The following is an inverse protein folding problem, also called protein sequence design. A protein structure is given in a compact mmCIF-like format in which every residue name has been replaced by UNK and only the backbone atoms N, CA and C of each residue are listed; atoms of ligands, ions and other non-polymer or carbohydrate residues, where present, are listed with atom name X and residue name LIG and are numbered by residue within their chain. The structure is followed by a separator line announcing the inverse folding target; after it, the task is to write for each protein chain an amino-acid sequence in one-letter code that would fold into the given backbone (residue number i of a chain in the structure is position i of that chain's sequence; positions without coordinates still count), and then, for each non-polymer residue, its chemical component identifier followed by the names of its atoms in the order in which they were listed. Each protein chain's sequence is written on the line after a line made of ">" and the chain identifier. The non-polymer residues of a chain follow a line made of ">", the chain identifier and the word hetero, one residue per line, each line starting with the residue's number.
data_IF_325257139434
#
_entry.id   IF_325257139434
#
_cell.length_a   1.000
_cell.length_b   1.000
_cell.length_c   1.000
_cell.angle_alpha   90.00
_cell.angle_beta   90.00
_cell.angle_gamma   90.00
#
_symmetry.space_group_name_H-M   'P 1'
#
loop_
_entity.id
_entity.type
_entity.pdbx_description
1 polymer ?
#
# COMPACT_ATOMS: atom_id res chain seq x y z
N UNK A 1 -22.76 -53.31 -19.93
CA UNK A 1 -23.65 -52.44 -18.97
C UNK A 1 -23.81 -52.14 -17.72
N UNK A 2 -22.97 -53.06 -17.10
CA UNK A 2 -23.26 -52.51 -15.48
C UNK A 2 -21.71 -51.64 -15.08
N UNK A 3 -20.88 -51.60 -15.71
CA UNK A 3 -19.72 -51.08 -15.45
C UNK A 3 -19.64 -49.27 -15.54
N UNK A 4 -20.58 -49.19 -17.15
CA UNK A 4 -20.63 -47.81 -17.38
C UNK A 4 -21.34 -47.03 -16.33
N UNK A 5 -22.41 -47.46 -15.44
CA UNK A 5 -23.43 -47.19 -14.76
C UNK A 5 -22.56 -46.87 -13.03
N UNK A 6 -21.44 -47.98 -12.93
CA UNK A 6 -20.89 -47.15 -12.02
C UNK A 6 -19.56 -46.08 -12.33
N UNK A 7 -19.34 -45.83 -13.62
CA UNK A 7 -18.11 -45.48 -13.37
C UNK A 7 -19.23 -44.01 -13.76
N UNK A 8 -20.34 -43.80 -14.55
CA UNK A 8 -20.59 -42.21 -14.18
C UNK A 8 -21.62 -41.68 -12.99
N UNK A 9 -22.00 -42.73 -12.22
CA UNK A 9 -22.13 -42.12 -10.93
C UNK A 9 -21.48 -41.94 -9.50
N UNK A 10 -20.02 -42.65 -10.05
CA UNK A 10 -19.05 -41.91 -9.12
C UNK A 10 -18.31 -40.66 -10.54
N UNK A 11 -18.49 -40.41 -11.27
CA UNK A 11 -18.09 -39.11 -11.59
C UNK A 11 -19.12 -37.86 -11.78
N UNK A 12 -20.52 -38.32 -12.15
CA UNK A 12 -21.09 -37.35 -11.44
C UNK A 12 -21.72 -37.13 -10.43
N UNK A 13 -22.18 -38.37 -9.67
CA UNK A 13 -22.88 -37.64 -8.29
C UNK A 13 -21.67 -37.89 -7.21
N UNK A 14 -20.29 -37.86 -7.15
CA UNK A 14 -19.61 -37.16 -6.20
C UNK A 14 -19.79 -35.87 -6.03
N UNK A 15 -19.14 -35.06 -7.41
CA UNK A 15 -19.32 -33.59 -7.61
C UNK A 15 -20.37 -33.05 -6.75
N UNK A 16 -21.49 -33.48 -7.75
CA UNK A 16 -22.98 -32.62 -6.98
C UNK A 16 -23.24 -33.48 -5.44
N UNK A 17 -22.62 -34.06 -5.14
CA UNK A 17 -22.68 -34.19 -3.78
C UNK A 17 -22.21 -33.25 -2.58
N UNK A 18 -20.80 -33.21 -3.07
CA UNK A 18 -20.03 -32.34 -2.50
C UNK A 18 -20.61 -30.54 -2.75
N UNK A 19 -21.21 -30.52 -3.83
CA UNK A 19 -21.91 -29.38 -4.13
C UNK A 19 -22.93 -28.95 -3.19
N UNK A 20 -23.98 -29.86 -3.14
CA UNK A 20 -25.38 -29.88 -2.69
C UNK A 20 -25.00 -29.78 -1.25
N UNK A 21 -24.13 -30.20 -0.63
CA UNK A 21 -23.59 -30.36 0.58
C UNK A 21 -22.43 -29.36 1.11
N UNK A 22 -21.72 -28.53 0.40
CA UNK A 22 -21.49 -27.13 0.23
C UNK A 22 -22.66 -26.10 0.43
N UNK A 23 -23.36 -26.14 -0.25
CA UNK A 23 -24.87 -25.49 -0.25
C UNK A 23 -25.46 -25.24 1.19
N UNK A 24 -25.82 -26.57 1.38
CA UNK A 24 -26.47 -26.33 2.85
C UNK A 24 -25.89 -26.18 3.49
N UNK A 25 -24.49 -26.38 3.87
CA UNK A 25 -23.39 -25.63 5.06
C UNK A 25 -23.39 -24.32 4.47
N UNK A 26 -23.33 -23.59 3.76
CA UNK A 26 -22.86 -22.07 3.56
C UNK A 26 -24.44 -21.63 3.84
N UNK A 27 -25.55 -21.65 3.54
CA UNK A 27 -26.53 -21.62 3.84
C UNK A 27 -26.69 -21.80 5.16
N UNK A 28 -26.65 -22.90 6.19
CA UNK A 28 -26.77 -22.78 7.44
C UNK A 28 -25.98 -22.12 8.56
N UNK A 29 -24.77 -21.33 7.73
CA UNK A 29 -24.10 -20.66 8.18
C UNK A 29 -23.75 -19.59 8.09
N UNK A 30 -24.95 -18.86 7.18
CA UNK A 30 -24.53 -17.45 6.34
C UNK A 30 -25.62 -16.32 7.11
N UNK A 31 -24.94 -15.53 7.61
CA UNK A 31 -25.72 -14.11 8.41
C UNK A 31 -26.45 -13.48 7.22
N UNK A 32 -25.78 -13.34 6.30
CA UNK A 32 -26.38 -12.70 5.02
C UNK A 32 -27.76 -12.95 4.76
N UNK A 33 -27.95 -14.24 4.42
CA UNK A 33 -28.96 -14.86 4.09
C UNK A 33 -30.56 -15.24 5.23
N UNK A 34 -29.46 -15.09 6.33
CA UNK A 34 -31.00 -14.86 7.85
C UNK A 34 -31.07 -13.25 8.23
N UNK A 35 -30.50 -12.51 7.65
CA UNK A 35 -31.15 -11.05 8.07
C UNK A 35 -31.53 -10.61 6.74
N UNK A 36 -31.82 -11.26 5.77
CA UNK A 36 -32.18 -11.12 4.27
C UNK A 36 -31.64 -10.23 3.05
N UNK A 37 -29.85 -9.86 4.08
CA UNK A 37 -29.50 -8.93 2.94
C UNK A 37 -28.69 -9.52 1.27
N UNK A 38 -28.71 -11.22 1.64
CA UNK A 38 -28.65 -12.18 0.30
C UNK A 38 -29.65 -13.11 0.01
N UNK A 39 -30.08 -13.25 -0.72
CA UNK A 39 -31.07 -14.55 -1.08
C UNK A 39 -30.23 -16.10 -0.83
N UNK A 40 -31.12 -16.89 -0.44
CA UNK A 40 -30.17 -18.58 -0.51
C UNK A 40 -30.07 -18.93 -1.83
N UNK A 41 -30.67 -18.16 -3.05
CA UNK A 41 -30.18 -19.09 -4.26
C UNK A 41 -29.04 -17.94 -4.90
N UNK A 42 -28.44 -17.14 -4.10
CA UNK A 42 -27.63 -16.25 -4.69
C UNK A 42 -25.90 -17.24 -4.48
N UNK A 43 -25.80 -17.62 -6.15
CA UNK A 43 -24.59 -18.69 -6.33
C UNK A 43 -23.74 -18.13 -5.18
N UNK A 44 -23.07 -17.04 -5.17
CA UNK A 44 -22.34 -16.64 -4.37
C UNK A 44 -21.95 -16.53 -2.76
N UNK A 45 -23.10 -17.14 -2.47
CA UNK A 45 -23.35 -17.54 -1.38
C UNK A 45 -23.41 -19.44 -1.19
N UNK A 46 -24.36 -19.75 -1.96
CA UNK A 46 -24.46 -21.40 -2.02
C UNK A 46 -23.07 -22.06 -2.01
N UNK A 47 -22.79 -21.38 -3.48
CA UNK A 47 -21.71 -22.58 -3.84
C UNK A 47 -20.28 -21.79 -3.21
N UNK A 48 -19.89 -20.68 -2.65
CA UNK A 48 -18.74 -20.15 -2.13
C UNK A 48 -17.72 -21.47 -1.26
N UNK A 49 -16.43 -21.57 -1.97
CA UNK A 49 -15.86 -22.43 -1.09
C UNK A 49 -14.98 -21.54 0.13
N UNK A 50 -14.96 -20.57 0.06
CA UNK A 50 -14.52 -19.87 1.38
C UNK A 50 -13.81 -20.50 2.58
N UNK A 51 -15.39 -20.87 3.44
CA UNK A 51 -15.35 -21.71 4.21
C UNK A 51 -14.42 -23.01 4.32
N UNK A 52 -14.29 -23.67 3.02
CA UNK A 52 -13.31 -24.50 2.72
C UNK A 52 -11.94 -24.25 2.47
N UNK A 53 -11.81 -23.30 2.32
CA UNK A 53 -10.68 -22.90 1.84
C UNK A 53 -9.96 -22.70 2.86
N UNK A 54 -10.74 -21.38 3.89
CA UNK A 54 -10.02 -21.10 5.04
C UNK A 54 -9.82 -22.34 6.15
N UNK A 55 -10.44 -24.03 6.25
CA UNK A 55 -9.83 -24.66 6.83
C UNK A 55 -8.52 -25.15 6.39
N UNK A 56 -9.06 -25.45 4.91
CA UNK A 56 -7.18 -26.00 4.58
C UNK A 56 -6.09 -24.78 5.03
N UNK A 57 -6.16 -23.66 4.63
CA UNK A 57 -5.14 -22.85 5.23
C UNK A 57 -5.00 -22.66 6.47
N UNK A 58 -5.69 -22.63 7.28
CA UNK A 58 -6.09 -22.93 8.93
C UNK A 58 -4.75 -24.57 9.02
N UNK A 59 -5.35 -25.51 8.34
CA UNK A 59 -4.40 -26.00 8.93
C UNK A 59 -2.72 -26.65 7.96
N UNK A 60 -2.38 -25.87 7.18
CA UNK A 60 -1.76 -25.71 6.42
C UNK A 60 -0.72 -24.20 6.82
N UNK A 61 -1.17 -23.52 7.24
CA UNK A 61 -0.94 -22.13 7.96
C UNK A 61 0.43 -22.35 8.59
N UNK A 62 0.46 -23.07 9.72
CA UNK A 62 1.44 -23.39 10.90
C UNK A 62 3.15 -24.15 10.10
N UNK A 63 2.88 -24.64 8.66
CA UNK A 63 3.81 -25.09 8.05
C UNK A 63 4.61 -24.18 7.23
N UNK A 64 3.97 -23.53 7.30
CA UNK A 64 4.49 -22.23 6.27
C UNK A 64 3.84 -22.73 4.60
N UNK A 65 2.77 -23.20 4.25
CA UNK A 65 2.45 -23.68 3.34
C UNK A 65 0.96 -22.95 2.81
N UNK A 66 1.62 -21.76 2.00
CA UNK A 66 -0.23 -20.60 1.63
C UNK A 66 -0.90 -21.41 0.80
N UNK A 67 -1.98 -21.13 0.48
CA UNK A 67 -3.11 -21.84 -0.46
C UNK A 67 -3.47 -20.52 -1.92
N UNK A 68 -2.85 -19.82 -1.31
CA UNK A 68 -2.59 -18.71 -2.90
C UNK A 68 -1.32 -18.46 -2.95
N UNK A 69 0.36 -18.86 -3.09
CA UNK A 69 1.60 -18.68 -2.83
C UNK A 69 1.64 -16.90 -4.19
N UNK A 70 0.49 -17.23 -4.64
CA UNK A 70 0.65 -15.75 -5.87
C UNK A 70 0.01 -14.47 -5.52
N UNK A 71 -1.14 -14.43 -4.40
CA UNK A 71 -0.96 -13.49 -3.46
C UNK A 71 -0.31 -13.23 -1.81
N UNK A 72 -0.43 -14.60 -1.72
CA UNK A 72 0.43 -14.24 -0.29
C UNK A 72 1.16 -15.35 0.22
N UNK A 73 2.58 -15.36 0.66
CA UNK A 73 3.69 -15.95 1.25
C UNK A 73 3.54 -16.07 2.75
N UNK A 74 4.06 -17.22 3.26
CA UNK A 74 3.75 -17.19 4.72
C UNK A 74 5.10 -17.74 4.88
N UNK A 75 5.95 -16.45 5.68
CA UNK A 75 6.97 -16.53 6.23
C UNK A 75 7.05 -17.48 7.56
N UNK A 76 8.69 -16.63 8.14
CA UNK A 76 8.71 -17.34 9.75
C UNK A 76 7.82 -16.55 10.61
N UNK A 77 7.35 -16.88 11.91
CA UNK A 77 6.73 -16.82 13.09
C UNK A 77 5.57 -16.24 12.42
N UNK A 78 4.58 -16.54 11.25
CA UNK A 78 3.53 -16.31 11.33
C UNK A 78 3.63 -14.98 10.12
N UNK A 79 4.24 -14.46 9.86
CA UNK A 79 4.84 -13.21 9.04
C UNK A 79 4.05 -13.79 7.43
N UNK A 80 3.19 -12.88 7.05
CA UNK A 80 2.93 -12.39 5.42
C UNK A 80 3.74 -11.99 4.77
N UNK A 81 4.02 -12.60 3.26
CA UNK A 81 4.62 -11.64 2.33
C UNK A 81 3.61 -11.21 1.41
N UNK A 82 3.97 -10.42 0.50
CA UNK A 82 3.63 -10.56 -1.07
C UNK A 82 3.85 -11.53 -1.72
N UNK A 83 2.69 -12.48 -2.79
CA UNK A 83 3.40 -12.89 -3.41
C UNK A 83 3.14 -12.51 -4.69
N UNK A 84 3.72 -12.81 -5.88
CA UNK A 84 3.52 -12.86 -7.38
C UNK A 84 3.15 -11.98 -8.06
N UNK A 85 1.82 -12.01 -7.27
CA UNK A 85 0.53 -11.45 -8.33
C UNK A 85 0.52 -10.24 -8.51
N UNK A 86 1.07 -9.45 -7.71
CA UNK A 86 1.03 -8.00 -7.59
C UNK A 86 2.69 -7.67 -7.74
N UNK A 87 3.32 -7.00 -9.19
CA UNK A 87 4.73 -6.80 -9.33
C UNK A 87 5.80 -7.89 -9.43
N UNK A 88 5.39 -9.11 -9.01
CA UNK A 88 6.37 -10.36 -8.47
C UNK A 88 6.99 -9.98 -7.71
N UNK A 89 6.09 -9.82 -6.07
CA UNK A 89 6.92 -9.37 -5.06
C UNK A 89 7.47 -10.33 -4.64
N UNK A 90 7.65 -11.51 -5.01
CA UNK A 90 8.65 -12.78 -4.23
C UNK A 90 9.93 -12.68 -5.49
N UNK A 91 9.96 -12.37 -6.78
CA UNK A 91 10.69 -12.16 -7.98
C UNK A 91 11.79 -11.62 -7.75
N UNK A 92 10.62 -10.02 -7.70
CA UNK A 92 11.48 -8.95 -8.05
C UNK A 92 12.69 -8.90 -6.61
N UNK A 93 12.72 -9.43 -5.68
CA UNK A 93 13.72 -9.55 -4.18
C UNK A 93 14.64 -10.87 -4.61
N UNK A 94 14.30 -11.44 -5.71
CA UNK A 94 14.60 -12.52 -5.63
C UNK A 94 15.96 -12.79 -7.05
N UNK A 95 15.93 -11.74 -8.10
CA UNK A 95 16.48 -11.43 -9.09
C UNK A 95 17.27 -10.20 -9.49
N UNK A 96 18.48 -10.14 -10.09
CA UNK A 96 18.80 -9.24 -10.34
C UNK A 96 17.76 -8.37 -11.71
N UNK A 97 17.29 -7.11 -11.93
CA UNK A 97 16.96 -6.41 -13.01
C UNK A 97 17.47 -6.68 -14.21
N UNK A 98 16.61 -7.27 -15.42
CA UNK A 98 16.85 -7.14 -16.55
C UNK A 98 17.70 -5.68 -17.07
N UNK A 99 18.51 -5.69 -17.99
CA UNK A 99 19.08 -4.72 -18.71
C UNK A 99 17.79 -3.50 -19.11
N UNK A 100 16.89 -4.35 -19.89
CA UNK A 100 15.54 -3.45 -19.98
C UNK A 100 14.94 -2.79 -18.77
N UNK A 101 14.99 -3.88 -17.87
CA UNK A 101 14.03 -2.58 -16.75
C UNK A 101 14.62 -1.83 -16.16
N UNK A 102 16.08 -1.83 -16.10
CA UNK A 102 17.12 -1.02 -15.53
C UNK A 102 17.45 0.24 -16.00
N UNK A 103 17.34 -0.04 -17.69
CA UNK A 103 17.29 1.17 -18.40
C UNK A 103 15.55 1.96 -18.33
N UNK A 104 15.08 1.00 -18.44
CA UNK A 104 12.84 1.85 -17.73
C UNK A 104 12.97 2.39 -16.92
N UNK A 105 13.74 2.42 -15.59
CA UNK A 105 13.98 2.96 -14.36
C UNK A 105 14.65 4.20 -14.93
N UNK A 106 15.56 4.09 -15.01
CA UNK A 106 16.94 5.62 -15.40
C UNK A 106 15.49 6.33 -16.54
N UNK A 107 15.16 6.13 -17.14
CA UNK A 107 14.02 6.80 -18.17
C UNK A 107 13.22 7.62 -16.65
N UNK A 108 12.63 6.78 -15.65
CA UNK A 108 11.37 7.48 -15.06
C UNK A 108 12.20 8.80 -13.80
N UNK A 109 13.37 7.91 -14.24
CA UNK A 109 14.47 9.45 -13.16
C UNK A 109 14.74 10.77 -14.11
N UNK A 110 14.99 10.30 -15.31
CA UNK A 110 14.99 11.20 -16.37
C UNK A 110 14.22 12.33 -16.44
N UNK A 111 12.91 12.08 -16.35
CA UNK A 111 11.40 12.16 -16.11
C UNK A 111 11.34 12.91 -15.37
N UNK A 112 11.25 12.28 -14.22
CA UNK A 112 11.29 13.28 -12.55
C UNK A 112 12.00 14.24 -12.53
N UNK A 113 12.99 14.40 -12.85
CA UNK A 113 13.73 15.53 -13.43
C UNK A 113 13.64 16.53 -14.30
N UNK A 114 12.71 16.22 -15.11
CA UNK A 114 12.50 17.41 -15.94
C UNK A 114 10.91 17.76 -15.57
N UNK A 115 10.08 16.78 -14.69
CA UNK A 115 8.98 17.45 -14.13
C UNK A 115 9.67 18.58 -12.61
N UNK A 116 10.87 17.94 -12.07
CA UNK A 116 11.07 19.21 -11.40
C UNK A 116 11.20 20.54 -11.58
N UNK A 117 11.93 20.18 -12.88
CA UNK A 117 12.67 21.48 -13.52
C UNK A 117 11.27 22.78 -14.23
N UNK A 118 9.68 21.24 -14.32
CA UNK A 118 8.62 21.95 -14.61
C UNK A 118 7.81 22.71 -13.69
N UNK A 119 8.00 21.67 -12.61
CA UNK A 119 7.40 22.31 -11.65
C UNK A 119 7.85 23.66 -10.69
N UNK A 120 9.31 23.69 -10.84
CA UNK A 120 9.97 25.22 -10.39
C UNK A 120 9.27 26.43 -11.14
N UNK A 121 9.49 26.05 -12.46
CA UNK A 121 8.97 27.32 -13.32
C UNK A 121 7.49 27.41 -12.92
N UNK A 122 6.68 26.69 -12.20
CA UNK A 122 4.86 26.79 -11.95
C UNK A 122 4.92 27.39 -10.99
N UNK A 123 6.40 28.19 -10.26
CA UNK A 123 6.69 28.45 -8.78
C UNK A 123 6.47 27.50 -7.77
N UNK A 124 6.22 26.04 -7.90
CA UNK A 124 6.39 25.00 -6.49
C UNK A 124 8.12 24.94 -6.19
N UNK A 125 7.92 24.96 -5.02
CA UNK A 125 9.07 25.71 -4.21
C UNK A 125 9.93 24.30 -3.73
N UNK A 126 8.98 23.06 -3.93
CA UNK A 126 9.71 21.63 -3.43
C UNK A 126 8.95 20.76 -4.20
N UNK A 127 9.65 19.93 -4.81
CA UNK A 127 9.44 18.58 -5.41
C UNK A 127 10.01 17.34 -4.42
N UNK A 128 9.52 15.72 -4.62
CA UNK A 128 9.51 15.27 -3.50
C UNK A 128 9.03 13.56 -4.05
N UNK A 129 9.60 12.72 -4.23
CA UNK A 129 9.72 11.44 -4.32
C UNK A 129 10.07 10.58 -3.26
N UNK A 130 8.98 10.33 -2.27
CA UNK A 130 9.25 9.38 -1.28
C UNK A 130 8.83 7.81 -1.75
N UNK A 131 9.63 6.92 -1.42
CA UNK A 131 9.86 5.99 -1.80
C UNK A 131 9.63 5.02 -0.32
N UNK A 132 8.39 3.98 -0.25
CA UNK A 132 8.19 3.45 0.44
C UNK A 132 8.74 1.88 0.59
N UNK A 133 9.55 1.32 1.43
CA UNK A 133 9.80 0.05 1.25
C UNK A 133 8.88 -1.22 1.39
N UNK A 134 9.11 -1.72 0.74
CA UNK A 134 8.40 -3.26 0.43
C UNK A 134 8.75 -4.13 1.88
N UNK A 135 7.64 -4.61 2.74
CA UNK A 135 8.02 -5.33 4.13
C UNK A 135 9.22 -6.18 4.27
N UNK A 136 9.40 -6.99 3.12
CA UNK A 136 10.38 -7.55 2.82
C UNK A 136 12.25 -6.80 3.37
N UNK A 137 11.89 -5.59 2.82
CA UNK A 137 13.10 -4.88 3.14
C UNK A 137 13.63 -4.33 3.96
N UNK A 138 12.44 -4.41 4.99
CA UNK A 138 12.36 -3.62 6.87
C UNK A 138 12.37 -5.16 7.07
N UNK A 139 11.97 -6.40 7.38
CA UNK A 139 12.05 -7.39 7.30
C UNK A 139 12.30 -8.40 7.02
N UNK A 140 13.58 -8.45 6.26
CA UNK A 140 14.46 -9.64 5.60
C UNK A 140 13.67 -11.23 6.61
N UNK A 141 14.53 -11.15 7.77
CA UNK A 141 14.48 -12.02 8.68
C UNK A 141 13.38 -12.77 8.79
N UNK A 142 12.23 -12.30 8.46
CA UNK A 142 11.36 -12.99 8.59
C UNK A 142 10.50 -13.91 7.30
N UNK A 143 11.44 -13.72 6.41
CA UNK A 143 11.09 -14.01 5.10
C UNK A 143 11.12 -15.60 4.74
N UNK A 144 10.69 -16.44 4.17
CA UNK A 144 10.96 -17.88 3.88
C UNK A 144 12.20 -17.94 3.57
N UNK A 145 12.75 -19.22 4.16
CA UNK A 145 14.09 -19.21 3.61
C UNK A 145 14.51 -19.54 1.86
N UNK A 146 13.69 -20.27 1.68
CA UNK A 146 13.56 -20.41 -0.09
C UNK A 146 13.43 -19.10 -0.94
N UNK A 147 12.94 -18.13 -0.15
CA UNK A 147 12.55 -16.53 -1.02
C UNK A 147 14.30 -16.71 -1.38
N UNK A 148 15.10 -16.07 -0.75
CA UNK A 148 16.77 -15.59 -0.96
C UNK A 148 16.74 -14.01 -1.16
N UNK A 149 16.83 -13.56 -0.87
CA UNK A 149 16.90 -11.88 -1.34
C UNK A 149 18.21 -11.95 -1.84
N UNK A 150 18.17 -11.20 -2.72
CA UNK A 150 19.59 -10.77 -3.82
C UNK A 150 20.08 -9.23 -3.41
N UNK A 151 21.31 -9.07 -3.38
CA UNK A 151 21.72 -7.26 -3.35
C UNK A 151 21.54 -6.95 -4.54
N UNK A 152 21.24 -5.54 -5.10
CA UNK A 152 20.96 -5.29 -6.19
C UNK A 152 19.66 -6.02 -7.05
N UNK A 153 18.67 -6.24 -6.19
CA UNK A 153 17.33 -6.16 -7.02
C UNK A 153 16.59 -5.20 -7.47
N UNK A 154 15.26 -5.19 -8.28
CA UNK A 154 14.69 -4.20 -8.75
C UNK A 154 14.66 -3.15 -7.87
N UNK A 155 14.14 -3.35 -6.21
CA UNK A 155 13.89 -2.20 -5.34
C UNK A 155 15.40 -1.70 -5.09
N UNK A 156 16.77 -1.87 -4.85
CA UNK A 156 17.76 -1.49 -4.89
C UNK A 156 18.21 -0.45 -6.16
N UNK A 157 17.94 -1.40 -7.16
CA UNK A 157 18.15 -0.60 -8.66
C UNK A 157 17.34 0.70 -9.32
N UNK A 158 16.05 0.36 -8.12
CA UNK A 158 14.88 2.03 -8.47
C UNK A 158 15.66 2.57 -7.52
N UNK A 159 16.02 2.64 -6.39
CA UNK A 159 16.35 3.82 -5.57
C UNK A 159 17.69 4.51 -6.27
N UNK A 160 18.64 3.47 -6.41
CA UNK A 160 20.11 3.97 -6.86
C UNK A 160 19.51 4.74 -7.90
N UNK A 161 18.80 4.76 -9.25
CA UNK A 161 18.45 5.25 -10.38
C UNK A 161 18.01 6.98 -9.97
N UNK A 162 17.11 7.08 -8.77
CA UNK A 162 16.83 8.40 -8.98
C UNK A 162 17.74 9.31 -8.37
N UNK A 163 18.06 10.87 -8.64
CA UNK A 163 18.29 11.63 -8.00
C UNK A 163 18.36 12.07 -6.17
N UNK A 164 19.64 11.67 -5.93
CA UNK A 164 19.20 12.12 -4.51
C UNK A 164 18.41 13.58 -3.57
N UNK A 165 18.37 14.58 -4.87
CA UNK A 165 17.93 16.44 -4.74
C UNK A 165 16.52 15.99 -4.68
N UNK A 166 15.83 15.15 -5.35
CA UNK A 166 14.44 14.74 -5.19
C UNK A 166 13.90 13.39 -4.89
N UNK A 167 14.62 12.55 -4.25
CA UNK A 167 14.29 11.18 -3.45
C UNK A 167 14.30 11.23 -1.98
N UNK A 168 13.68 10.87 -1.55
CA UNK A 168 13.33 10.40 0.00
C UNK A 168 13.31 9.29 -0.02
N UNK A 169 14.36 8.42 0.45
CA UNK A 169 14.35 6.71 0.85
C UNK A 169 13.70 6.30 2.02
N UNK A 170 12.45 6.05 2.16
CA UNK A 170 11.46 5.96 3.60
C UNK A 170 12.27 4.47 4.11
N UNK A 171 12.90 3.96 3.14
CA UNK A 171 13.16 2.38 3.45
C UNK A 171 14.53 2.28 4.46
N UNK A 172 15.57 3.27 4.16
CA UNK A 172 16.62 3.63 5.02
C UNK A 172 16.40 4.34 6.29
N UNK A 173 14.93 4.84 6.57
CA UNK A 173 14.97 5.72 8.09
C UNK A 173 14.12 4.24 9.02
N UNK A 174 13.24 3.51 8.11
CA UNK A 174 12.36 2.28 8.61
C UNK A 174 13.77 1.00 8.88
N UNK A 175 14.46 0.56 8.40
CA UNK A 175 15.47 0.03 8.46
C UNK A 175 16.32 0.40 10.14
N UNK A 176 16.63 1.65 9.61
CA UNK A 176 17.11 2.29 11.13
C UNK A 176 16.55 1.99 12.20
N UNK A 177 15.23 2.40 12.04
CA UNK A 177 14.36 2.09 13.26
C UNK A 177 13.61 1.13 13.16
N UNK A 178 13.76 0.41 12.88
CA UNK A 178 13.84 -1.38 13.41
C UNK A 178 14.64 -1.64 14.13
N UNK A 179 15.87 -1.14 14.35
CA UNK A 179 17.23 -1.91 15.32
C UNK A 179 17.02 -1.29 16.47
N UNK A 180 16.20 -0.50 16.57
CA UNK A 180 15.95 0.46 18.00
C UNK A 180 14.37 0.49 18.56
N UNK A 181 13.59 0.11 17.97
CA UNK A 181 12.22 0.34 18.32
C UNK A 181 11.71 -1.16 18.98
N UNK A 182 11.14 -1.19 19.74
CA UNK A 182 10.14 -2.22 20.22
C UNK A 182 9.24 -2.90 19.43
N UNK A 183 8.51 -2.17 18.85
CA UNK A 183 7.27 -2.04 18.19
C UNK A 183 6.98 -2.12 16.41
N UNK A 184 6.40 -2.89 15.97
CA UNK A 184 6.51 -3.31 14.95
C UNK A 184 5.97 -1.80 14.07
N UNK A 185 7.22 -2.02 12.61
CA UNK A 185 6.75 -0.86 11.74
C UNK A 185 5.95 -1.15 10.67
N UNK A 186 5.92 -2.69 10.47
CA UNK A 186 5.01 -3.55 10.10
C UNK A 186 3.72 -4.66 10.30
N UNK A 187 2.71 -4.06 10.00
CA UNK A 187 1.75 -5.43 9.68
C UNK A 187 2.04 -6.78 9.57
N UNK A 188 1.96 -8.09 10.20
CA UNK A 188 2.45 -8.92 9.80
C UNK A 188 1.62 -9.61 9.43
N UNK A 189 0.25 -9.67 8.95
CA UNK A 189 -0.70 -10.55 8.11
C UNK A 189 -1.27 -9.13 7.51
N UNK A 190 -0.76 -8.10 6.34
CA UNK A 190 -0.99 -7.11 5.38
C UNK A 190 0.54 -6.43 4.89
N UNK A 191 -0.05 -5.93 3.49
CA UNK A 191 1.42 -5.47 3.25
C UNK A 191 2.12 -3.95 3.56
N UNK A 192 0.74 -3.39 4.43
CA UNK A 192 1.05 -2.02 4.83
C UNK A 192 2.23 -1.88 5.95
N UNK A 193 3.13 -0.82 6.51
CA UNK A 193 3.01 -0.31 7.73
C UNK A 193 2.45 -0.07 8.48
N UNK A 194 3.33 -0.22 9.82
CA UNK A 194 1.94 0.17 10.93
C UNK A 194 1.90 2.26 11.23
N UNK A 195 1.45 2.43 11.85
CA UNK A 195 1.34 3.66 11.95
C UNK A 195 2.55 4.33 12.83
N UNK A 196 3.50 3.41 13.45
CA UNK A 196 4.85 4.26 13.67
C UNK A 196 5.64 3.69 12.10
N UNK A 197 5.46 3.23 11.25
CA UNK A 197 5.87 2.96 10.29
C UNK A 197 5.73 4.00 9.18
N UNK A 198 4.69 3.84 8.99
CA UNK A 198 3.80 5.63 8.91
C UNK A 198 4.77 7.02 9.05
N UNK A 199 4.86 6.76 10.57
CA UNK A 199 5.61 7.94 11.47
C UNK A 199 7.10 8.05 10.73
N UNK A 200 7.45 7.57 10.70
CA UNK A 200 9.17 7.03 10.49
C UNK A 200 8.95 7.77 8.90
N UNK A 201 8.08 7.41 7.72
CA UNK A 201 8.34 7.41 6.53
C UNK A 201 7.34 9.31 6.57
N UNK A 202 7.04 9.86 7.43
CA UNK A 202 6.57 11.24 7.40
C UNK A 202 7.41 11.92 7.65
N UNK A 203 8.28 11.56 9.08
CA UNK A 203 9.52 11.84 9.35
C UNK A 203 10.60 12.28 8.32
N UNK A 204 10.94 11.34 7.64
CA UNK A 204 11.74 11.09 6.24
C UNK A 204 11.16 12.66 5.99
N UNK A 205 10.16 12.92 5.14
CA UNK A 205 10.07 13.70 4.30
C UNK A 205 9.97 15.25 5.25
N UNK A 206 9.78 15.31 6.16
CA UNK A 206 9.88 16.50 7.45
C UNK A 206 10.63 17.40 7.24
N UNK A 207 11.76 16.10 7.63
CA UNK A 207 13.39 16.49 7.80
C UNK A 207 14.04 17.44 6.20
N UNK A 208 13.31 16.52 5.14
CA UNK A 208 13.68 16.97 4.13
C UNK A 208 13.35 18.14 3.84
N UNK A 209 12.01 18.15 3.89
CA UNK A 209 11.19 19.50 3.39
C UNK A 209 11.32 20.96 4.74
N UNK A 210 12.50 20.61 5.78
CA UNK A 210 12.87 21.62 6.52
C UNK A 210 14.24 21.93 6.18
N UNK A 211 15.32 20.83 5.76
CA UNK A 211 16.15 21.47 5.24
C UNK A 211 16.36 22.12 4.22
N UNK A 212 15.30 22.31 3.38
CA UNK A 212 14.88 22.74 1.85
C UNK A 212 14.03 24.73 2.24
N UNK A 213 13.03 24.17 3.22
CA UNK A 213 13.00 25.55 3.54
C UNK A 213 12.80 25.96 5.40
N UNK A 214 14.03 25.99 5.92
CA UNK A 214 13.91 26.26 7.43
C UNK A 214 12.59 26.86 7.96
N UNK A 215 11.94 27.69 7.13
CA UNK A 215 10.48 28.34 8.02
C UNK A 215 9.27 27.10 8.29
N UNK A 216 9.98 26.31 7.41
CA UNK A 216 8.86 24.91 7.88
C UNK A 216 8.95 24.22 9.15
N UNK A 217 7.49 24.19 9.88
CA UNK A 217 7.86 23.66 11.36
C UNK A 217 7.33 21.78 11.49
N UNK A 218 8.14 21.31 11.81
CA UNK A 218 7.09 19.46 11.99
C UNK A 218 7.48 19.49 13.29
N UNK A 219 6.93 18.23 14.06
CA UNK A 219 7.06 17.52 14.96
C UNK A 219 8.20 16.38 14.64
N UNK A 220 9.28 16.70 16.39
CA UNK A 220 10.67 16.30 15.76
C UNK A 220 10.18 14.83 16.76
N UNK A 221 9.51 14.82 17.45
CA UNK A 221 9.34 13.50 18.23
C UNK A 221 8.02 13.16 18.58
N UNK A 222 7.30 11.58 18.91
CA UNK A 222 6.46 11.19 19.04
C UNK A 222 6.01 10.81 20.27
N UNK A 223 4.69 9.90 20.29
CA UNK A 223 4.38 9.57 21.81
C UNK A 223 3.92 8.13 20.94
N UNK A 224 3.90 7.20 21.80
CA UNK A 224 3.13 5.48 21.63
C UNK A 224 2.04 5.88 22.85
N UNK A 225 0.89 5.90 22.27
CA UNK A 225 0.08 5.16 22.91
C UNK A 225 -0.99 3.93 23.28
N UNK A 226 -2.10 3.76 23.32
CA UNK A 226 -2.32 1.83 23.44
C UNK A 226 -2.51 1.46 22.36
N UNK A 227 -1.85 -0.07 22.00
CA UNK A 227 -2.24 -0.78 21.14
C UNK A 227 -3.64 -1.71 21.33
N UNK A 228 -4.13 -1.81 20.16
CA UNK A 228 -5.24 -2.79 20.16
C UNK A 228 -5.04 -3.60 19.13
N UNK A 229 -5.98 -4.91 19.27
CA UNK A 229 -6.22 -6.32 18.26
C UNK A 229 -6.59 -5.53 16.76
N UNK A 230 -6.58 -5.90 16.03
CA UNK A 230 -7.71 -5.77 14.62
C UNK A 230 -7.06 -7.16 13.54
N UNK A 231 -8.05 -7.78 13.56
CA UNK A 231 -8.44 -8.58 12.40
C UNK A 231 -7.15 -8.57 11.24
N UNK A 232 -6.51 -9.85 10.74
CA UNK A 232 -5.67 -9.81 9.86
C UNK A 232 -6.26 -9.14 8.36
N UNK A 233 -5.24 -8.20 7.26
CA UNK A 233 -6.57 -7.31 6.28
C UNK A 233 -5.38 -8.06 5.18
N UNK A 234 -5.16 -7.58 3.79
CA UNK A 234 -4.99 -7.48 2.66
C UNK A 234 -4.48 -9.36 2.14
N UNK A 235 -3.05 -9.70 3.27
CA UNK A 235 -2.68 -10.80 3.05
C UNK A 235 -3.27 -12.03 3.48
N UNK A 236 -4.11 -11.21 4.77
CA UNK A 236 -4.89 -12.55 5.36
C UNK A 236 -6.20 -13.05 4.80
N UNK A 237 -6.83 -11.70 4.06
CA UNK A 237 -7.80 -12.07 2.71
C UNK A 237 -6.91 -13.46 1.76
N UNK A 238 -6.24 -13.10 0.86
CA UNK A 238 -5.62 -13.82 -0.04
C UNK A 238 -5.48 -15.71 0.96
N UNK A 239 -5.38 -15.85 2.11
CA UNK A 239 -5.28 -16.75 2.69
C UNK A 239 -6.40 -17.43 3.34
N UNK A 240 -7.76 -16.56 3.24
CA UNK A 240 -9.09 -16.80 3.77
C UNK A 240 -8.79 -16.67 5.29
N UNK A 241 -8.12 -16.14 5.94
CA UNK A 241 -7.42 -15.79 7.52
C UNK A 241 -7.90 -14.86 7.91
N UNK A 242 -8.45 -13.80 7.47
CA UNK A 242 -9.00 -12.45 7.92
C UNK A 242 -9.62 -12.54 9.54
N UNK A 243 -10.54 -13.22 9.57
CA UNK A 243 -11.11 -13.46 11.03
C UNK A 243 -10.35 -14.42 11.74
N UNK A 244 -8.82 -14.90 11.52
CA UNK A 244 -8.44 -16.03 12.10
C UNK A 244 -6.90 -15.17 12.65
N UNK A 245 -6.13 -14.51 11.94
CA UNK A 245 -5.36 -13.98 12.50
C UNK A 245 -5.59 -12.41 12.82
N UNK A 246 -4.69 -12.17 13.31
CA UNK A 246 -4.76 -10.80 14.31
C UNK A 246 -3.43 -9.60 14.25
N UNK A 247 -3.62 -8.28 13.59
CA UNK A 247 -2.09 -7.67 13.59
C UNK A 247 -2.67 -6.65 14.99
N UNK A 248 -2.08 -5.87 15.28
CA UNK A 248 -1.77 -4.60 16.51
C UNK A 248 -1.71 -3.72 15.61
N UNK A 249 -2.74 -2.90 16.38
CA UNK A 249 -2.92 -1.25 15.70
C UNK A 249 -2.34 -0.40 17.11
N UNK A 250 -1.02 0.33 16.48
CA UNK A 250 -0.81 1.56 17.92
C UNK A 250 -1.39 2.96 17.47
N UNK A 251 -1.90 3.66 18.32
CA UNK A 251 -1.78 5.04 18.58
C UNK A 251 -0.33 5.55 18.42
N UNK A 252 -0.04 6.67 17.02
CA UNK A 252 1.12 7.40 17.58
C UNK A 252 0.80 8.78 17.62
N UNK A 253 1.07 9.11 17.93
CA UNK A 253 0.49 10.65 18.67
C UNK A 253 2.32 12.22 18.50
N UNK A 254 2.09 12.97 17.50
CA UNK A 254 3.30 13.45 17.30
C UNK A 254 3.09 15.03 18.36
N UNK A 255 4.37 14.78 19.22
CA UNK A 255 4.52 16.21 19.86
C UNK A 255 4.44 17.16 19.39
N UNK A 256 3.94 18.26 19.73
CA UNK A 256 4.11 19.65 19.58
C UNK A 256 3.00 19.81 17.95
N UNK A 257 2.89 18.73 17.59
CA UNK A 257 1.30 19.31 16.53
C UNK A 257 0.36 19.21 17.06
N UNK A 258 -0.81 19.72 16.78
CA UNK A 258 -2.16 20.06 16.64
C UNK A 258 -2.66 18.67 16.54
N UNK A 259 -3.69 18.67 16.84
CA UNK A 259 -4.69 17.69 16.60
C UNK A 259 -5.29 18.28 15.10
N UNK A 260 -5.11 17.62 14.04
CA UNK A 260 -5.59 18.34 12.92
C UNK A 260 -7.18 18.04 13.14
N UNK A 261 -8.12 19.13 12.46
CA UNK A 261 -9.45 19.99 12.57
C UNK A 261 -9.77 19.40 11.03
N UNK A 262 -9.53 19.02 10.35
CA UNK A 262 -9.94 18.70 9.05
C UNK A 262 -10.99 18.69 8.24
N UNK A 263 -11.27 19.89 7.29
CA UNK A 263 -12.37 19.68 6.41
C UNK A 263 -12.10 18.97 5.36
N UNK A 264 -13.23 18.17 4.53
CA UNK A 264 -12.56 17.41 3.04
C UNK A 264 -13.80 16.97 2.16
N UNK A 265 -13.43 18.19 0.85
CA UNK A 265 -14.57 18.57 -0.18
C UNK A 265 -13.58 17.79 -1.17
N UNK A 266 -14.43 17.11 -2.10
CA UNK A 266 -13.94 17.03 -3.57
C UNK A 266 -13.22 18.28 -4.09
N UNK A 267 -12.20 18.10 -4.55
CA UNK A 267 -11.77 19.07 -5.86
C UNK A 267 -12.41 19.06 -6.91
N UNK A 268 -13.04 20.10 -7.56
CA UNK A 268 -12.80 20.88 -9.17
C UNK A 268 -11.87 20.24 -10.00
N UNK A 269 -11.84 19.55 -10.84
CA UNK A 269 -11.01 19.86 -11.77
C UNK A 269 -11.51 20.07 -13.52
N UNK A 270 -12.91 20.68 -13.38
CA UNK A 270 -13.48 21.06 -14.68
C UNK A 270 -14.05 19.71 -15.27
N UNK A 271 -14.01 19.84 -16.49
CA UNK A 271 -14.58 18.56 -17.96
C UNK A 271 -13.76 17.40 -17.51
N UNK A 272 -12.77 17.07 -16.26
CA UNK A 272 -11.77 15.57 -16.47
C UNK A 272 -12.51 14.91 -15.56
N UNK A 273 -13.20 13.45 -16.27
CA UNK A 273 -13.62 12.91 -15.57
C UNK A 273 -12.24 11.50 -15.47
N UNK A 274 -12.60 11.72 -13.70
CA UNK A 274 -11.24 10.61 -13.05
C UNK A 274 -12.45 9.43 -12.41
N UNK A 275 -12.16 8.21 -12.18
CA UNK A 275 -12.34 7.17 -11.72
C UNK A 275 -12.91 7.68 -10.28
N UNK A 276 -13.49 6.97 -9.51
CA UNK A 276 -13.97 7.89 -7.98
C UNK A 276 -12.96 7.52 -7.30
N UNK A 277 -11.79 6.41 -7.14
CA UNK A 277 -10.82 6.59 -6.25
C UNK A 277 -9.83 7.84 -6.83
N UNK A 278 -9.47 7.66 -7.84
CA UNK A 278 -8.55 8.78 -8.31
C UNK A 278 -9.19 10.21 -8.31
N UNK A 279 -10.33 10.97 -7.38
CA UNK A 279 -10.96 11.90 -7.42
C UNK A 279 -10.47 12.63 -6.64
N UNK A 280 -9.55 14.11 -6.57
CA UNK A 280 -8.63 14.87 -5.91
C UNK A 280 -9.56 15.12 -4.50
N UNK A 281 -9.17 15.05 -3.79
CA UNK A 281 -9.59 15.51 -2.11
C UNK A 281 -9.04 16.75 -1.84
N UNK A 282 -9.34 17.51 -1.33
CA UNK A 282 -9.01 18.31 -0.67
C UNK A 282 -9.31 18.60 0.50
N UNK A 283 -8.12 18.35 1.44
CA UNK A 283 -8.00 18.32 2.76
C UNK A 283 -7.58 19.90 3.50
N UNK A 284 -8.65 20.54 3.98
CA UNK A 284 -8.67 22.14 4.20
C UNK A 284 -7.90 21.53 6.10
N UNK A 285 -7.12 22.03 6.77
CA UNK A 285 -6.80 22.25 8.40
C UNK A 285 -6.30 23.15 8.67
N UNK A 286 -7.32 24.26 9.26
CA UNK A 286 -7.03 25.49 9.68
C UNK A 286 -5.78 25.58 10.95
N UNK A 287 -5.88 24.83 11.84
CA UNK A 287 -5.10 24.49 12.94
C UNK A 287 -3.72 24.05 12.38
N UNK A 288 -3.27 23.75 11.21
CA UNK A 288 -1.90 22.89 10.92
C UNK A 288 -0.49 24.06 11.04
N UNK A 289 0.72 23.24 11.06
CA UNK A 289 1.52 24.31 11.67
C UNK A 289 2.19 24.79 10.23
N UNK A 290 1.79 24.50 8.92
CA UNK A 290 2.37 25.40 8.32
C UNK A 290 1.59 25.83 7.11
N UNK A 291 1.09 27.11 7.04
CA UNK A 291 0.30 27.85 6.06
C UNK A 291 0.60 27.66 4.45
N UNK A 292 0.61 26.03 3.57
CA UNK A 292 1.42 26.11 2.36
C UNK A 292 0.21 24.65 1.97
N UNK A 293 0.20 24.98 0.72
CA UNK A 293 -0.56 23.63 -0.25
C UNK A 293 0.36 23.21 -0.94
N UNK A 294 0.18 21.44 -0.58
CA UNK A 294 0.99 20.40 -1.15
C UNK A 294 -0.12 19.50 -1.78
N UNK A 295 0.25 19.17 -3.30
CA UNK A 295 -0.31 18.66 -4.00
C UNK A 295 0.51 17.23 -3.53
N UNK A 296 -0.45 16.31 -3.16
CA UNK A 296 0.42 14.81 -2.59
C UNK A 296 -0.50 13.83 -3.23
N UNK A 297 0.64 13.17 -4.31
CA UNK A 297 0.11 11.56 -5.10
C UNK A 297 0.62 10.55 -4.63
N UNK A 298 -0.34 9.58 -4.21
CA UNK A 298 0.31 8.91 -3.20
C UNK A 298 -0.42 6.94 -3.86
N UNK A 299 -0.14 6.45 -2.98
CA UNK A 299 -0.63 4.90 -2.76
C UNK A 299 -1.60 4.54 -1.90
N UNK A 300 -1.72 3.35 -1.87
CA UNK A 300 -2.28 3.04 -0.32
C UNK A 300 -1.39 2.78 0.71
N UNK A 301 -0.45 3.27 0.81
CA UNK A 301 0.58 3.43 2.00
C UNK A 301 0.63 5.27 2.67
N UNK A 302 -0.36 5.61 1.79
CA UNK A 302 -0.35 6.92 2.12
C UNK A 302 -1.57 7.32 3.19
N UNK A 303 -2.42 6.49 3.26
CA UNK A 303 -3.41 6.08 4.15
C UNK A 303 -2.89 6.40 5.75
N UNK A 304 -1.88 5.71 6.01
CA UNK A 304 -1.79 5.84 7.20
C UNK A 304 -0.45 7.10 7.48
N UNK A 305 0.46 7.85 6.31
CA UNK A 305 0.56 8.96 6.79
C UNK A 305 -0.04 10.29 6.52
N UNK A 306 -1.24 10.02 6.02
CA UNK A 306 -2.30 11.42 5.83
C UNK A 306 -2.87 11.83 6.92
N UNK A 307 -2.74 11.55 7.96
CA UNK A 307 -3.08 12.20 9.72
C UNK A 307 -1.41 13.19 10.16
N UNK A 308 -0.14 12.52 9.36
CA UNK A 308 0.56 13.77 10.03
C UNK A 308 0.88 14.58 8.73
N UNK A 309 0.43 14.32 7.71
CA UNK A 309 0.12 15.40 6.58
C UNK A 309 -0.71 16.52 6.71
N UNK A 310 -1.79 16.12 7.48
CA UNK A 310 -3.03 16.94 7.42
C UNK A 310 -2.57 17.89 9.04
N UNK A 311 -2.15 17.52 9.77
CA UNK A 311 -1.35 18.15 11.08
C UNK A 311 -0.36 19.41 10.90
N UNK A 312 0.76 18.70 9.31
CA UNK A 312 1.79 20.15 8.98
C UNK A 312 1.41 20.79 8.19
N UNK A 313 -0.05 20.33 7.02
CA UNK A 313 -0.19 21.61 6.35
C UNK A 313 -1.70 22.09 6.11
N UNK A 314 -1.68 23.24 5.92
CA UNK A 314 -3.36 23.77 6.12
C UNK A 314 -3.91 23.23 4.60
N UNK A 315 -3.63 22.80 3.50
CA UNK A 315 -4.41 22.59 2.66
C UNK A 315 -3.21 21.40 1.82
N UNK A 316 -3.59 20.28 2.20
CA UNK A 316 -3.25 19.03 1.19
C UNK A 316 -4.40 18.54 0.44
N UNK A 317 -4.19 18.92 -1.62
CA UNK A 317 -4.98 17.97 -2.34
C UNK A 317 -4.42 16.50 -2.12
N UNK A 318 -4.81 15.94 -1.90
CA UNK A 318 -5.10 14.45 -1.57
C UNK A 318 -5.52 13.80 -2.86
N UNK A 319 -4.43 12.97 -4.19
CA UNK A 319 -5.09 12.18 -4.58
C UNK A 319 -4.53 10.56 -4.83
N UNK A 320 -5.11 9.95 -5.05
CA UNK A 320 -4.88 8.22 -5.13
C UNK A 320 -4.80 7.76 -6.22
N UNK A 321 -3.48 7.20 -6.27
CA UNK A 321 -3.62 6.22 -7.48
C UNK A 321 -3.24 6.79 -9.01
N UNK A 322 -3.49 8.68 -8.76
CA UNK A 322 -3.13 9.18 -10.42
C UNK A 322 -2.04 8.88 -10.98
N UNK A 323 -1.98 8.47 -12.50
CA UNK A 323 -0.60 8.14 -13.04
C UNK A 323 -1.18 9.02 -14.57
N UNK A 324 -1.34 10.13 -14.53
CA UNK A 324 -1.72 10.38 -15.73
C UNK A 324 -1.22 12.04 -16.18
N UNK A 325 -0.12 12.42 -16.96
CA UNK A 325 0.83 13.60 -16.85
C UNK A 325 0.27 15.25 -17.18
N UNK A 326 -0.95 14.83 -17.95
CA UNK A 326 -2.34 15.92 -18.13
C UNK A 326 -2.60 16.49 -16.99
N UNK A 327 -3.30 15.30 -15.93
CA UNK A 327 -4.34 15.46 -15.20
C UNK A 327 -3.08 16.43 -13.82
N UNK A 328 -2.07 15.45 -13.35
CA UNK A 328 -1.08 16.24 -12.78
C UNK A 328 -1.04 18.09 -13.03
N UNK A 329 -0.69 17.80 -14.50
CA UNK A 329 0.07 19.49 -15.09
C UNK A 329 -1.35 20.24 -14.61
N UNK A 330 -2.97 19.57 -14.71
CA UNK A 330 -4.02 20.41 -14.72
C UNK A 330 -4.44 20.77 -13.32
N UNK A 331 -3.89 19.76 -12.26
CA UNK A 331 -4.18 20.08 -11.13
C UNK A 331 -2.95 21.22 -10.42
N UNK A 332 -1.73 20.94 -11.11
CA UNK A 332 -0.48 22.39 -10.43
C UNK A 332 -0.95 23.53 -11.10
N UNK A 333 -1.77 23.62 -12.30
CA UNK A 333 -2.30 24.93 -13.09
C UNK A 333 -3.37 25.66 -11.95
N UNK A 334 -4.36 24.66 -11.54
CA UNK A 334 -5.32 24.84 -11.01
C UNK A 334 -5.79 25.39 -9.15
N UNK A 335 -4.84 24.37 -8.37
CA UNK A 335 -4.45 24.32 -7.07
C UNK A 335 -2.99 25.03 -6.88
N UNK A 336 -2.06 25.36 -7.71
CA UNK A 336 -0.89 26.41 -7.30
C UNK A 336 0.00 25.75 -6.01
N UNK A 337 -0.10 24.77 -6.05
CA UNK A 337 1.07 24.23 -4.37
C UNK A 337 2.30 24.50 -4.48
N UNK A 338 2.48 24.61 -3.24
CA UNK A 338 4.06 25.06 -2.54
C UNK A 338 5.15 23.83 -2.85
N UNK A 339 4.34 23.16 -2.75
CA UNK A 339 5.47 21.43 -2.51
C UNK A 339 4.30 20.04 -3.42
N UNK A 340 5.01 20.04 -4.04
CA UNK A 340 4.55 18.11 -4.75
C UNK A 340 5.15 17.41 -4.04
N UNK A 341 4.61 16.41 -3.25
CA UNK A 341 5.22 15.04 -3.00
C UNK A 341 4.14 13.73 -3.57
N UNK A 342 5.06 12.75 -3.95
CA UNK A 342 4.62 11.78 -5.13
C UNK A 342 5.44 10.58 -3.84
N UNK A 343 4.21 9.83 -3.19
CA UNK A 343 4.57 8.49 -1.93
C UNK A 343 4.20 7.73 -2.46
N UNK A 344 4.97 6.78 -2.90
CA UNK A 344 4.75 5.12 -3.44
C UNK A 344 5.75 4.22 -3.06
N UNK A 345 5.38 3.10 -2.81
CA UNK A 345 5.87 1.62 -2.73
C UNK A 345 6.90 1.47 -3.70
N UNK A 346 8.02 1.08 -3.39
CA UNK A 346 9.26 0.62 -4.28
C UNK A 346 8.76 -0.54 -5.33
N UNK A 347 8.11 -1.28 -5.18
CA UNK A 347 7.23 -2.49 -6.02
C UNK A 347 6.17 -1.51 -7.19
N UNK A 348 5.90 -0.24 -6.60
CA UNK A 348 5.49 0.74 -7.64
C UNK A 348 6.10 2.06 -7.76
N UNK A 349 6.94 2.34 -7.58
CA UNK A 349 7.76 3.10 -7.72
C UNK A 349 8.40 3.38 -9.19
N UNK A 350 8.12 2.54 -10.44
CA UNK A 350 7.81 2.59 -11.56
C UNK A 350 7.45 3.95 -12.49
N UNK A 351 6.44 4.54 -12.19
CA UNK A 351 5.66 5.74 -11.97
C UNK A 351 5.99 6.00 -13.13
N UNK A 352 5.51 5.44 -14.42
CA UNK A 352 5.74 5.16 -15.96
C UNK A 352 5.11 6.90 -16.63
N UNK A 353 4.31 7.37 -15.74
CA UNK A 353 3.31 8.57 -16.34
C UNK A 353 4.80 9.85 -16.32
N UNK A 354 5.37 9.32 -15.29
CA UNK A 354 7.00 10.41 -15.62
C UNK A 354 7.51 10.32 -16.89
N UNK A 355 7.70 9.38 -17.66
CA UNK A 355 8.49 9.01 -18.99
C UNK A 355 7.72 10.14 -20.12
N UNK A 356 6.60 10.33 -19.78
CA UNK A 356 5.98 11.09 -20.78
C UNK A 356 6.21 12.77 -20.39
N UNK A 357 6.84 13.16 -19.72
CA UNK A 357 7.58 14.47 -19.13
C UNK A 357 5.96 15.28 -18.87
N UNK A 358 6.36 16.29 -18.51
CA UNK A 358 5.40 17.23 -17.89
C UNK A 358 4.41 18.32 -19.21
N UNK A 359 3.61 18.38 -18.83
CA UNK A 359 3.32 19.21 -20.12
C UNK A 359 3.89 20.25 -20.76
N UNK A 360 3.86 20.79 -22.17
CA UNK A 360 4.37 21.78 -22.75
C UNK A 360 4.01 23.10 -22.11
#
# INVERSE_FOLDING_TARGET
>A
MRSYRTISFVFLGGPLAVLVLLALANLATSGAVRDGSRSWWDPGVAFSADGLASLLSRALYPAGISIDPGGAVIGRDGWLFLGDRYEGGVTAVRVAPTRAQSRAVERVAEGALAWRDWLKQQGVGQFWILVAPDKDDVYPDYLPAWVGRVPGNRQDAMRSAFDSSILIDAGQALRTERLVQSELLFRRTDTHWSNLGAWFAADAFFRRSSAADPGLQFPTAMELGQSWPTPGSDLAQFLRLEGVLVDEHQHVTPIGAPVPQTQQVEYDIGDVVLPSRQKPQLMTTPNALNQRRVLWLHDSFGWAMAPYMHAAFTEVLDVHVLSRADVVGELVNRFKPDIVLISVVDRQADLRWLRSGPPD
#
